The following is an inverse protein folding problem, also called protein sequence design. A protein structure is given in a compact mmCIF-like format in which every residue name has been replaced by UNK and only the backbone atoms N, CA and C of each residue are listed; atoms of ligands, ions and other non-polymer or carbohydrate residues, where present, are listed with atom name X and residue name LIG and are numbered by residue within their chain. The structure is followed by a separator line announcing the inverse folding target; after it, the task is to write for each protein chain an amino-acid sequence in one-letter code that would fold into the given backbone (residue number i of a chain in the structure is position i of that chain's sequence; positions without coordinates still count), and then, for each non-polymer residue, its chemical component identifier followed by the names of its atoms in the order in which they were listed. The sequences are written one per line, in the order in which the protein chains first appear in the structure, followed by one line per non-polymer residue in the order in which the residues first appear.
data_IF_508460564250
#
_entry.id   IF_508460564250
#
_cell.length_a   1.000
_cell.length_b   1.000
_cell.length_c   1.000
_cell.angle_alpha   90.00
_cell.angle_beta   90.00
_cell.angle_gamma   90.00
#
_symmetry.space_group_name_H-M   'P 1'
#
loop_
_entity.id
_entity.type
_entity.pdbx_description
1 polymer ?
#
# COMPACT_ATOMS: atom_id res chain seq x y z
N UNK A 1 50.41 22.23 18.01
CA UNK A 1 50.05 21.27 17.22
C UNK A 1 48.63 20.78 17.78
N UNK A 2 47.43 21.64 17.54
CA UNK A 2 45.79 21.02 18.56
C UNK A 2 45.08 21.10 17.83
N UNK A 3 44.50 19.92 17.04
CA UNK A 3 43.63 19.34 16.03
C UNK A 3 42.12 20.42 15.69
N UNK A 4 41.66 20.68 14.80
CA UNK A 4 40.34 21.52 14.48
C UNK A 4 39.32 20.96 14.85
N UNK A 5 38.64 21.69 15.38
CA UNK A 5 37.07 21.26 15.97
C UNK A 5 36.43 20.74 14.64
N UNK A 6 35.60 19.82 14.14
CA UNK A 6 34.77 19.59 13.60
C UNK A 6 33.40 20.77 13.99
N UNK A 7 33.22 20.82 12.07
CA UNK A 7 32.45 21.97 11.75
C UNK A 7 31.25 21.35 12.25
N UNK A 8 30.20 22.57 13.38
CA UNK A 8 28.83 21.61 13.21
C UNK A 8 28.32 21.45 11.97
N UNK A 9 27.91 20.12 11.76
CA UNK A 9 26.67 20.11 10.97
C UNK A 9 25.99 20.84 11.11
N UNK A 10 25.61 21.26 10.07
CA UNK A 10 24.01 21.94 10.10
C UNK A 10 22.88 21.81 9.50
N UNK A 11 22.25 21.89 10.79
CA UNK A 11 20.88 21.42 10.68
C UNK A 11 20.08 22.37 10.25
N UNK A 12 19.53 21.02 8.59
CA UNK A 12 18.51 21.81 7.86
C UNK A 12 17.09 21.77 8.31
N UNK A 13 16.77 23.06 8.71
CA UNK A 13 15.26 22.96 9.28
C UNK A 13 14.32 21.91 8.58
N UNK A 14 13.83 20.53 8.99
CA UNK A 14 12.91 19.68 8.96
C UNK A 14 11.49 20.71 8.09
N UNK A 15 11.15 22.23 7.43
CA UNK A 15 10.00 22.55 7.27
C UNK A 15 9.11 22.19 6.19
N UNK A 16 8.57 21.03 6.82
CA UNK A 16 6.94 21.29 6.44
C UNK A 16 6.87 21.83 5.72
N UNK A 17 6.65 21.81 4.17
CA UNK A 17 6.02 21.41 2.81
C UNK A 17 7.00 19.90 1.87
N UNK A 18 6.00 19.34 1.48
CA UNK A 18 6.83 18.23 1.02
C UNK A 18 7.98 18.91 -0.01
N UNK A 19 9.13 18.40 0.64
CA UNK A 19 10.24 18.70 -0.29
C UNK A 19 10.84 18.61 -2.12
N UNK A 20 9.52 17.59 -2.42
CA UNK A 20 9.14 16.70 -3.45
C UNK A 20 7.59 17.66 -3.98
N UNK A 21 8.02 18.34 -4.68
CA UNK A 21 7.01 18.93 -5.95
C UNK A 21 6.54 17.68 -6.68
N UNK A 22 5.36 16.69 -6.47
CA UNK A 22 5.08 15.46 -7.06
C UNK A 22 3.94 16.12 -8.19
N UNK A 23 4.57 15.55 -8.97
CA UNK A 23 3.11 16.00 -10.41
C UNK A 23 1.73 15.78 -10.14
N UNK A 24 1.07 16.23 -10.29
CA UNK A 24 -0.65 15.90 -9.82
C UNK A 24 -1.31 14.75 -10.38
N UNK A 25 -0.79 14.56 -11.66
CA UNK A 25 -1.23 13.00 -12.58
C UNK A 25 -0.39 11.84 -11.37
N UNK A 26 0.76 11.97 -10.96
CA UNK A 26 1.36 11.03 -10.44
C UNK A 26 0.68 10.98 -9.04
N UNK A 27 0.08 11.94 -7.91
CA UNK A 27 -0.76 11.94 -6.75
C UNK A 27 -2.12 11.77 -7.37
N UNK A 28 -2.60 11.86 -8.04
CA UNK A 28 -3.52 11.44 -8.56
C UNK A 28 -4.05 9.56 -8.47
N UNK A 29 -2.59 9.03 -9.11
CA UNK A 29 -2.61 8.12 -9.60
C UNK A 29 -2.15 7.08 -8.36
N UNK A 30 -1.40 7.52 -7.34
CA UNK A 30 -1.35 7.11 -6.17
C UNK A 30 -2.91 7.17 -5.36
N UNK A 31 -3.49 8.01 -4.94
CA UNK A 31 -5.00 8.19 -4.84
C UNK A 31 -5.66 7.03 -5.10
N UNK A 32 -5.95 7.20 -6.62
CA UNK A 32 -6.33 6.05 -6.93
C UNK A 32 -6.21 4.37 -6.95
N UNK A 33 -4.79 4.44 -6.99
CA UNK A 33 -4.15 2.77 -6.21
C UNK A 33 -4.49 2.53 -4.78
N UNK A 34 -5.32 4.02 -4.13
CA UNK A 34 -5.10 3.44 -2.61
C UNK A 34 -6.63 2.99 -2.63
N UNK A 35 -7.20 4.17 -3.41
CA UNK A 35 -9.07 4.33 -3.31
C UNK A 35 -9.60 2.79 -3.98
N UNK A 36 -8.73 2.11 -4.55
CA UNK A 36 -9.12 0.54 -5.10
C UNK A 36 -8.72 -0.34 -4.77
N UNK A 37 -7.84 0.16 -4.05
CA UNK A 37 -7.03 -1.68 -2.68
C UNK A 37 -8.19 -1.41 -1.50
N UNK A 38 -8.92 -0.23 -1.16
CA UNK A 38 -9.77 0.05 0.30
C UNK A 38 -11.38 -0.40 -0.38
N UNK A 39 -11.20 -0.39 -1.80
CA UNK A 39 -12.59 -0.64 -2.34
C UNK A 39 -12.34 -2.24 -2.33
N UNK A 40 -11.47 -2.77 -3.10
CA UNK A 40 -10.97 -4.26 -3.10
C UNK A 40 -11.00 -5.03 -1.95
N UNK A 41 -10.80 -4.00 -0.51
CA UNK A 41 -10.83 -5.19 0.78
C UNK A 41 -12.22 -5.46 1.33
N UNK A 42 -12.97 -3.78 1.08
CA UNK A 42 -14.25 -3.88 1.83
C UNK A 42 -15.30 -4.97 0.74
N UNK A 43 -14.86 -5.22 -0.46
CA UNK A 43 -15.51 -5.77 -1.72
C UNK A 43 -14.69 -7.67 -1.04
N UNK A 44 -13.67 -8.23 -0.86
CA UNK A 44 -13.24 -9.17 -0.34
C UNK A 44 -14.13 -9.37 0.93
N UNK A 45 -14.29 -8.70 1.96
CA UNK A 45 -15.04 -8.93 3.24
C UNK A 45 -16.38 -9.73 2.66
N UNK A 46 -17.07 -9.20 1.67
CA UNK A 46 -18.52 -9.95 1.24
C UNK A 46 -18.20 -11.22 0.57
N UNK A 47 -16.78 -12.12 0.52
CA UNK A 47 -16.91 -13.14 -0.34
C UNK A 47 -16.63 -13.80 0.67
N UNK A 48 -17.25 -15.50 0.31
CA UNK A 48 -16.50 -16.29 0.73
C UNK A 48 -14.86 -16.89 0.89
N UNK A 49 -14.28 -17.40 2.24
CA UNK A 49 -13.10 -17.90 2.69
C UNK A 49 -12.39 -17.89 1.70
N UNK A 50 -12.47 -19.02 0.65
CA UNK A 50 -11.99 -19.38 -0.53
C UNK A 50 -12.72 -18.93 -2.02
N UNK A 51 -11.60 -18.90 -2.71
CA UNK A 51 -12.01 -18.55 -3.89
C UNK A 51 -12.24 -19.52 -5.10
N UNK A 52 -12.19 -20.93 -4.64
CA UNK A 52 -12.59 -22.25 -4.80
C UNK A 52 -13.57 -22.87 -3.65
N UNK A 53 -14.27 -24.36 -4.34
CA UNK A 53 -15.47 -24.92 -3.50
C UNK A 53 -14.29 -25.63 -2.53
N UNK A 54 -14.01 -25.54 -1.13
CA UNK A 54 -13.71 -26.14 -0.16
C UNK A 54 -14.09 -26.40 1.09
N UNK A 55 -14.31 -27.71 1.62
CA UNK A 55 -14.65 -28.27 2.67
C UNK A 55 -14.15 -27.04 4.08
N UNK A 56 -14.87 -27.00 5.16
CA UNK A 56 -14.23 -26.62 6.37
C UNK A 56 -13.66 -27.26 7.20
N UNK A 57 -12.48 -26.47 8.09
CA UNK A 57 -11.66 -27.12 8.68
C UNK A 57 -11.56 -27.10 10.09
N UNK A 58 -11.14 -27.30 10.91
CA UNK A 58 -11.09 -27.18 12.81
C UNK A 58 -9.15 -26.91 12.47
N UNK A 59 -8.65 -26.32 13.35
CA UNK A 59 -7.47 -26.33 13.27
C UNK A 59 -6.82 -27.15 14.87
N UNK A 60 -5.82 -27.25 14.89
CA UNK A 60 -5.05 -27.90 15.95
C UNK A 60 -5.30 -26.42 17.10
N UNK A 61 -5.37 -26.88 18.52
CA UNK A 61 -5.45 -26.37 19.24
C UNK A 61 -3.89 -25.47 19.69
N UNK A 62 -3.72 -24.18 19.71
CA UNK A 62 -2.62 -23.34 19.58
C UNK A 62 -2.00 -23.32 21.00
N UNK A 63 -0.42 -23.74 21.14
CA UNK A 63 -0.26 -23.80 22.46
C UNK A 63 -0.59 -22.43 23.19
N UNK A 64 -0.95 -22.51 24.26
CA UNK A 64 -1.04 -21.89 25.39
C UNK A 64 -2.62 -20.92 25.17
N UNK A 65 -3.35 -20.71 24.24
CA UNK A 65 -4.44 -20.86 23.95
C UNK A 65 -5.75 -21.53 24.31
N UNK A 66 -6.76 -21.29 24.57
CA UNK A 66 -7.78 -22.38 24.13
C UNK A 66 -8.83 -21.76 23.00
N UNK A 67 -8.55 -21.05 21.76
CA UNK A 67 -8.84 -20.70 20.62
C UNK A 67 -8.39 -22.05 19.87
N UNK A 68 -9.01 -22.16 18.61
CA UNK A 68 -8.98 -22.90 17.66
C UNK A 68 -9.52 -22.17 16.00
N UNK A 69 -8.45 -22.09 15.55
CA UNK A 69 -9.19 -21.71 14.21
C UNK A 69 -9.79 -22.55 13.47
N UNK A 70 -11.42 -22.33 12.68
CA UNK A 70 -11.64 -22.89 11.62
C UNK A 70 -12.28 -22.03 10.86
N UNK A 71 -12.93 -22.74 9.79
CA UNK A 71 -13.43 -22.23 8.44
C UNK A 71 -14.80 -23.06 8.44
N UNK A 72 -15.63 -22.60 7.80
CA UNK A 72 -17.27 -23.51 7.80
C UNK A 72 -16.96 -23.54 6.35
N UNK A 73 -17.72 -24.33 5.37
CA UNK A 73 -17.20 -24.81 4.14
C UNK A 73 -17.84 -23.74 3.24
N UNK A 74 -16.59 -23.88 2.64
CA UNK A 74 -16.76 -22.39 1.53
C UNK A 74 -17.34 -22.98 -0.03
N UNK A 75 -18.40 -22.41 -0.27
CA UNK A 75 -18.80 -22.68 -1.91
C UNK A 75 -17.68 -22.24 -2.96
N UNK A 76 -16.74 -21.61 -2.29
CA UNK A 76 -15.94 -20.74 -3.73
C UNK A 76 -17.04 -19.88 -4.31
N UNK A 77 -16.46 -18.82 -5.41
CA UNK A 77 -16.51 -17.52 -6.07
C UNK A 77 -17.55 -17.54 -6.67
N UNK A 78 -18.46 -17.15 -7.17
CA UNK A 78 -19.21 -17.40 -8.35
C UNK A 78 -18.42 -16.87 -9.24
N UNK A 79 -18.68 -16.97 -10.99
CA UNK A 79 -18.47 -16.22 -12.11
C UNK A 79 -18.21 -14.92 -11.72
N UNK A 80 -19.46 -14.23 -11.22
CA UNK A 80 -19.31 -12.59 -11.36
C UNK A 80 -18.44 -12.27 -10.34
N UNK A 81 -18.47 -13.00 -8.84
CA UNK A 81 -17.31 -12.42 -8.05
C UNK A 81 -16.35 -12.68 -8.17
N UNK A 82 -15.42 -13.73 -8.99
CA UNK A 82 -14.39 -13.69 -9.79
C UNK A 82 -13.76 -12.98 -10.97
N UNK A 83 -15.11 -12.60 -11.40
CA UNK A 83 -14.91 -11.44 -12.26
C UNK A 83 -14.13 -10.04 -11.90
N UNK A 84 -15.29 -9.95 -10.95
CA UNK A 84 -15.16 -8.44 -10.35
C UNK A 84 -13.87 -8.44 -9.43
N UNK A 85 -13.28 -9.63 -8.65
CA UNK A 85 -12.01 -9.81 -8.32
C UNK A 85 -11.07 -9.19 -9.51
N UNK A 86 -10.97 -10.26 -10.46
CA UNK A 86 -9.70 -10.24 -11.58
C UNK A 86 -9.82 -8.52 -11.74
N UNK A 87 -11.47 -8.00 -12.02
CA UNK A 87 -11.57 -6.69 -12.63
C UNK A 87 -10.38 -5.73 -11.73
N UNK A 88 -10.55 -5.88 -9.78
CA UNK A 88 -10.02 -5.18 -8.98
C UNK A 88 -8.29 -5.26 -9.14
N UNK A 89 -7.93 -6.59 -9.46
CA UNK A 89 -6.71 -7.03 -9.58
C UNK A 89 -5.76 -6.17 -10.48
N UNK A 90 -6.75 -6.36 -12.16
CA UNK A 90 -6.23 -5.76 -13.17
C UNK A 90 -6.03 -4.49 -12.90
N UNK A 91 -6.88 -3.33 -12.30
CA UNK A 91 -6.59 -2.24 -12.45
C UNK A 91 -5.92 -1.94 -10.76
N UNK A 92 -5.80 -2.33 -10.02
CA UNK A 92 -4.37 -2.68 -9.14
C UNK A 92 -3.00 -2.94 -9.57
N UNK A 93 -2.97 -3.81 -10.38
CA UNK A 93 -1.82 -3.50 -11.30
C UNK A 93 -1.39 -2.73 -12.43
N UNK A 94 -2.71 -2.45 -12.73
CA UNK A 94 -2.02 -0.91 -13.81
C UNK A 94 -1.80 0.26 -13.04
N UNK A 95 -2.43 0.71 -11.84
CA UNK A 95 -2.23 2.19 -11.04
C UNK A 95 -0.34 1.79 -10.17
N UNK A 96 -0.60 0.23 -9.61
CA UNK A 96 0.45 0.30 -9.22
C UNK A 96 1.36 0.25 -10.59
N UNK A 97 1.56 -0.37 -11.76
CA UNK A 97 2.93 0.06 -12.57
C UNK A 97 3.11 1.70 -12.91
N UNK A 98 1.58 2.08 -12.94
CA UNK A 98 1.91 3.99 -13.36
C UNK A 98 2.65 4.63 -12.60
N UNK A 99 2.53 4.06 -10.94
CA UNK A 99 2.82 4.67 -10.04
C UNK A 99 4.66 4.19 -9.86
N UNK A 100 5.19 2.80 -9.96
CA UNK A 100 6.00 2.43 -9.76
C UNK A 100 7.23 3.16 -11.09
N UNK A 101 7.06 3.00 -12.20
CA UNK A 101 7.49 3.63 -13.51
C UNK A 101 7.03 4.86 -14.01
N UNK A 102 6.85 6.07 -12.77
CA UNK A 102 6.94 7.53 -12.96
C UNK A 102 7.79 7.69 -13.54
N UNK A 103 7.55 8.77 -14.92
CA UNK A 103 9.16 9.62 -15.11
C UNK A 103 9.35 10.39 -13.80
N UNK A 104 8.86 10.81 -13.27
CA UNK A 104 8.77 11.71 -12.13
C UNK A 104 9.76 11.24 -11.03
N UNK A 105 10.40 9.91 -11.40
CA UNK A 105 11.27 9.29 -10.44
C UNK A 105 12.77 9.31 -10.97
N UNK A 106 12.84 9.51 -12.65
CA UNK A 106 13.64 9.17 -13.12
C UNK A 106 14.76 11.27 -12.43
N UNK A 107 13.62 11.55 -12.22
CA UNK A 107 14.40 13.23 -12.36
C UNK A 107 15.00 13.81 -10.80
N UNK A 108 14.88 12.08 -9.79
CA UNK A 108 15.69 12.10 -8.68
C UNK A 108 16.73 11.27 -8.62
N UNK A 109 17.60 11.70 -8.34
CA UNK A 109 18.86 11.33 -8.06
C UNK A 109 19.42 10.51 -6.78
N UNK A 110 19.45 10.69 -5.78
CA UNK A 110 19.33 10.12 -4.68
C UNK A 110 18.56 10.13 -3.50
N UNK A 111 17.75 10.92 -3.94
CA UNK A 111 16.12 11.06 -2.88
C UNK A 111 15.30 10.54 -3.22
N UNK A 112 14.78 9.18 -4.02
CA UNK A 112 13.77 8.59 -4.47
C UNK A 112 13.21 7.44 -2.85
N UNK A 113 14.49 7.23 -2.08
CA UNK A 113 13.85 6.46 -1.10
C UNK A 113 12.83 7.99 0.10
N UNK A 114 13.23 9.05 -0.01
CA UNK A 114 13.18 10.27 1.05
C UNK A 114 11.48 10.68 0.17
N UNK A 115 11.16 10.46 -1.19
CA UNK A 115 10.40 11.10 -1.85
C UNK A 115 9.14 9.66 -2.30
N UNK A 116 9.20 8.61 -2.42
CA UNK A 116 8.96 7.59 -1.62
C UNK A 116 8.09 7.66 -0.41
N UNK A 117 8.86 7.82 0.49
CA UNK A 117 8.17 8.27 1.31
C UNK A 117 7.32 8.78 1.98
N UNK A 118 7.22 10.71 1.13
CA UNK A 118 6.73 11.72 1.31
C UNK A 118 5.43 10.94 0.31
N UNK A 119 5.56 10.22 -0.84
CA UNK A 119 4.32 10.21 -1.72
C UNK A 119 3.06 9.55 -1.11
N UNK A 120 3.78 8.62 -0.20
CA UNK A 120 3.02 7.88 0.92
C UNK A 120 1.60 8.47 1.89
N UNK A 121 2.43 9.83 2.02
CA UNK A 121 1.17 10.65 3.18
C UNK A 121 0.95 12.01 2.03
N UNK A 122 1.14 12.00 1.03
CA UNK A 122 1.00 13.45 -0.05
C UNK A 122 -0.12 13.47 -0.97
N UNK A 123 -0.90 12.65 -0.12
CA UNK A 123 -2.82 12.27 0.46
C UNK A 123 -3.51 12.87 1.12
N UNK A 124 -2.59 13.06 2.30
CA UNK A 124 -3.43 13.09 3.81
C UNK A 124 -3.39 14.39 4.29
N UNK A 125 -4.47 15.20 4.45
CA UNK A 125 -4.40 16.93 4.52
C UNK A 125 -3.37 17.42 5.57
N UNK A 126 -2.61 17.92 5.17
CA UNK A 126 -1.13 19.17 5.47
C UNK A 126 -2.03 19.58 7.35
N UNK A 127 -1.78 18.70 8.07
CA UNK A 127 -2.21 18.85 9.41
C UNK A 127 -2.10 20.45 9.64
N UNK A 128 -3.17 21.31 10.27
CA UNK A 128 -3.06 22.44 10.70
C UNK A 128 -2.69 22.80 11.95
#
# INVERSE_FOLDING_TARGET
MKDPTPARREYRPVCRVSAFSFPQDFLDAQVALHETRAAYEEYAKTLPWSAEPMPGWEGDKQLHSSYRSHEEDSPGYTEEQAAEVRRFQDELRRLSAEVMTHPYWSTLSEDVVAARMALKHAHEPAEA
#
